data_IF_784965381977
#
_entry.id   IF_784965381977
#
_cell.length_a   1.000
_cell.length_b   1.000
_cell.length_c   1.000
_cell.angle_alpha   90.00
_cell.angle_beta   90.00
_cell.angle_gamma   90.00
#
_symmetry.space_group_name_H-M   'P 1'
#
loop_
_entity.id
_entity.type
_entity.pdbx_description
1 polymer ?
#
# COMPACT_ATOMS: atom_id res chain seq x y z
N UNK A 1 -1.81 -4.42 22.51
CA UNK A 1 -2.13 -4.01 21.10
C UNK A 1 -2.01 -2.50 20.94
N UNK A 2 -1.47 -2.70 19.75
CA UNK A 2 -0.80 -1.43 18.46
C UNK A 2 -2.22 -1.34 17.63
N UNK A 3 -2.47 -0.45 17.63
CA UNK A 3 -3.57 0.21 16.70
C UNK A 3 -3.02 0.49 15.26
N UNK A 4 -2.99 0.00 13.87
CA UNK A 4 -2.22 1.02 13.15
C UNK A 4 -3.43 1.28 12.14
N UNK A 5 -3.28 2.50 11.83
CA UNK A 5 -3.97 3.05 10.76
C UNK A 5 -3.18 3.50 9.53
N UNK A 6 -3.76 3.13 8.57
CA UNK A 6 -3.46 3.32 7.02
C UNK A 6 -4.05 4.33 6.00
N UNK A 7 -4.15 5.51 5.94
CA UNK A 7 -5.31 6.58 5.07
C UNK A 7 -4.59 6.43 3.93
N UNK A 8 -5.06 5.73 2.74
CA UNK A 8 -4.98 5.93 1.73
C UNK A 8 -5.80 6.40 0.94
N UNK A 9 -6.05 7.25 -0.34
CA UNK A 9 -6.77 7.67 -1.09
C UNK A 9 -8.33 7.46 -1.66
N UNK A 10 -8.30 5.60 -1.52
CA UNK A 10 -9.51 5.23 -1.94
C UNK A 10 -10.15 4.24 -0.65
N UNK A 11 -8.64 3.88 0.84
CA UNK A 11 -9.58 2.83 1.89
C UNK A 11 -8.70 3.45 2.68
N UNK A 12 -9.28 3.68 3.47
CA UNK A 12 -8.41 3.29 5.09
C UNK A 12 -8.74 1.63 5.94
N UNK A 13 -7.28 1.88 5.65
CA UNK A 13 -7.19 -0.08 6.60
C UNK A 13 -6.87 0.35 8.21
N UNK A 14 -7.27 -0.63 8.62
CA UNK A 14 -7.09 -0.75 10.23
C UNK A 14 -6.30 -2.05 10.43
N UNK A 15 -5.29 -2.11 11.04
CA UNK A 15 -4.88 -2.91 11.77
C UNK A 15 -4.58 -3.60 13.26
N UNK A 16 -4.57 -4.43 13.65
CA UNK A 16 -4.53 -4.94 15.34
C UNK A 16 -3.07 -5.67 14.98
N UNK A 17 -2.00 -5.10 16.14
CA UNK A 17 -0.52 -5.27 16.09
C UNK A 17 -0.10 -5.81 17.41
N UNK A 18 0.25 -7.22 17.70
CA UNK A 18 0.65 -7.57 19.26
C UNK A 18 1.78 -8.65 18.77
N UNK A 19 2.87 -8.22 19.31
CA UNK A 19 4.22 -8.95 19.29
C UNK A 19 4.69 -9.43 18.20
N UNK A 20 4.94 -8.19 17.24
CA UNK A 20 4.96 -7.86 15.64
C UNK A 20 3.97 -8.69 14.46
N UNK A 21 3.43 -9.11 15.44
CA UNK A 21 2.27 -9.86 14.55
C UNK A 21 1.24 -8.95 14.10
N UNK A 22 0.20 -9.35 13.10
CA UNK A 22 -0.88 -9.12 12.50
C UNK A 22 -2.02 -9.78 13.40
N UNK A 23 -2.71 -9.01 14.11
CA UNK A 23 -3.95 -9.92 14.74
C UNK A 23 -5.44 -9.88 13.87
N UNK A 24 -5.06 -8.55 13.26
CA UNK A 24 -6.29 -8.60 12.22
C UNK A 24 -6.11 -7.21 11.20
N UNK A 25 -7.31 -7.28 10.20
CA UNK A 25 -6.71 -6.29 9.27
C UNK A 25 -8.41 -6.10 9.26
N UNK A 26 -8.97 -4.46 8.34
CA UNK A 26 -10.04 -4.38 7.95
C UNK A 26 -10.03 -3.20 7.14
N UNK A 27 -11.10 -2.78 6.90
CA UNK A 27 -10.95 -1.84 5.94
C UNK A 27 -12.04 -0.95 5.70
N UNK A 28 -12.31 0.35 6.08
CA UNK A 28 -13.48 1.39 5.28
C UNK A 28 -12.88 1.95 4.28
N UNK A 29 -14.22 3.25 3.53
CA UNK A 29 -13.84 3.63 2.75
C UNK A 29 -13.52 5.08 3.33
N UNK A 30 -12.38 5.37 2.44
CA UNK A 30 -12.07 7.15 2.42
C UNK A 30 -12.81 7.95 2.05
N UNK A 31 -14.21 8.99 2.81
CA UNK A 31 -14.45 10.04 2.75
C UNK A 31 -13.96 10.80 3.43
N UNK A 32 -13.45 12.43 2.54
CA UNK A 32 -13.05 13.12 2.92
C UNK A 32 -13.86 14.30 3.83
N UNK A 33 -15.00 14.01 3.61
CA UNK A 33 -16.12 14.88 4.27
C UNK A 33 -16.42 14.02 5.59
N UNK A 34 -15.95 13.18 5.93
CA UNK A 34 -16.44 12.46 7.12
C UNK A 34 -15.97 13.09 8.72
N UNK A 35 -17.09 13.31 10.14
CA UNK A 35 -16.09 13.58 11.17
C UNK A 35 -15.51 12.28 11.39
N UNK A 36 -14.89 13.56 12.82
CA UNK A 36 -14.19 12.39 13.73
C UNK A 36 -15.24 11.13 14.05
N UNK A 37 -16.94 12.30 15.03
CA UNK A 37 -17.92 11.00 15.38
C UNK A 37 -18.23 9.88 13.92
N UNK A 38 -18.29 10.44 12.84
CA UNK A 38 -18.64 9.39 12.07
C UNK A 38 -17.67 8.61 11.48
N UNK A 39 -16.33 8.53 11.50
CA UNK A 39 -15.24 8.22 11.27
C UNK A 39 -15.22 6.84 12.69
N UNK A 40 -15.40 7.52 13.89
CA UNK A 40 -15.86 6.90 14.98
C UNK A 40 -16.66 5.55 15.05
N UNK A 41 -17.85 6.07 14.36
CA UNK A 41 -19.02 4.96 14.40
C UNK A 41 -18.47 3.89 13.21
N UNK A 42 -17.62 4.20 12.58
CA UNK A 42 -17.62 3.04 11.37
C UNK A 42 -16.36 1.88 11.80
N UNK A 43 -15.10 2.42 12.78
CA UNK A 43 -14.35 1.74 13.45
C UNK A 43 -15.25 0.80 14.75
N UNK A 44 -15.86 1.53 15.52
CA UNK A 44 -16.82 0.50 15.97
C UNK A 44 -17.29 -0.46 15.80
N UNK A 45 -18.06 -0.36 14.64
CA UNK A 45 -18.73 -1.67 13.87
C UNK A 45 -17.60 -2.54 13.47
N UNK A 46 -16.39 -2.21 13.42
CA UNK A 46 -15.54 -2.58 12.78
C UNK A 46 -14.90 -3.92 13.91
N UNK A 47 -15.00 -3.41 15.16
CA UNK A 47 -14.22 -3.77 16.66
C UNK A 47 -15.15 -4.60 17.00
N UNK A 48 -16.72 -3.86 16.97
CA UNK A 48 -18.08 -4.46 17.75
C UNK A 48 -17.86 -6.23 16.86
N UNK A 49 -17.53 -6.35 15.37
CA UNK A 49 -17.72 -7.94 15.12
C UNK A 49 -16.34 -8.64 15.75
N UNK A 50 -15.39 -8.26 15.87
CA UNK A 50 -14.01 -8.76 16.32
C UNK A 50 -13.74 -8.33 17.89
N UNK A 51 -14.83 -8.34 18.60
CA UNK A 51 -14.92 -8.53 20.23
C UNK A 51 -15.31 -9.74 20.32
N UNK A 52 -14.34 -10.66 21.29
CA UNK A 52 -15.19 -11.51 21.75
C UNK A 52 -15.70 -11.22 23.45
N UNK A 53 -16.30 -11.78 23.78
CA UNK A 53 -17.47 -11.26 24.93
C UNK A 53 -16.46 -11.04 26.24
N UNK A 54 -15.38 -12.06 26.05
CA UNK A 54 -14.39 -12.35 27.80
C UNK A 54 -13.14 -11.36 27.24
N UNK A 55 -13.12 -11.23 26.16
CA UNK A 55 -11.45 -10.35 26.16
C UNK A 55 -11.82 -9.35 25.00
N UNK A 56 -12.32 -8.34 25.88
CA UNK A 56 -12.10 -6.75 24.80
C UNK A 56 -10.70 -6.43 24.66
N UNK A 57 -10.65 -6.17 23.08
CA UNK A 57 -9.74 -5.31 22.91
C UNK A 57 -9.00 -4.24 23.46
N UNK A 58 -8.05 -4.02 23.64
CA UNK A 58 -7.22 -3.20 24.67
C UNK A 58 -6.10 -2.92 23.48
N UNK A 59 -6.29 -1.15 22.84
CA UNK A 59 -5.05 -0.84 22.53
C UNK A 59 -4.24 -0.08 23.24
N UNK A 60 -3.13 -0.10 23.63
CA UNK A 60 -1.40 0.40 24.20
C UNK A 60 -1.03 1.75 23.53
N UNK A 61 -1.66 1.89 22.23
CA UNK A 61 -0.77 3.03 21.24
C UNK A 61 -1.14 2.74 20.05
N UNK A 62 -1.19 3.90 18.85
CA UNK A 62 -1.53 4.10 17.88
C UNK A 62 -0.07 4.54 16.81
N UNK A 63 -0.34 3.98 15.97
CA UNK A 63 0.46 4.34 14.29
C UNK A 63 -0.49 4.55 13.13
N UNK A 64 0.02 6.09 12.89
CA UNK A 64 -1.00 6.47 11.78
C UNK A 64 0.06 7.07 10.30
N UNK A 65 -0.27 5.97 9.57
CA UNK A 65 0.05 7.16 7.65
C UNK A 65 -1.03 7.46 7.46
N UNK A 66 -0.95 8.69 6.54
CA UNK A 66 -1.53 9.25 5.90
C UNK A 66 -1.18 9.95 4.65
N UNK A 67 -1.58 9.48 3.53
CA UNK A 67 -1.79 10.41 2.05
C UNK A 67 -2.85 11.55 2.08
N UNK A 68 -3.90 11.71 2.65
CA UNK A 68 -4.89 12.10 2.85
C UNK A 68 -4.89 13.29 4.24
N UNK A 69 -4.49 14.15 3.83
CA UNK A 69 -4.57 15.36 4.95
C UNK A 69 -5.89 15.81 5.51
N UNK A 70 -6.95 15.80 4.53
CA UNK A 70 -8.51 16.36 5.26
C UNK A 70 -8.51 15.60 6.10
N UNK A 71 -8.95 14.26 6.21
CA UNK A 71 -8.64 13.35 7.48
C UNK A 71 -7.99 12.72 8.21
N UNK A 72 -6.83 13.29 8.36
CA UNK A 72 -5.81 12.62 9.03
C UNK A 72 -6.07 13.40 10.72
N UNK A 73 -6.41 14.58 10.84
CA UNK A 73 -7.34 14.94 12.19
C UNK A 73 -8.11 14.25 12.72
N UNK A 74 -8.97 14.00 11.85
CA UNK A 74 -10.21 13.41 12.34
C UNK A 74 -9.97 11.55 13.05
N UNK A 75 -9.16 11.01 12.05
CA UNK A 75 -8.64 9.49 12.34
C UNK A 75 -7.36 9.31 13.66
N UNK A 76 -6.84 10.33 13.57
CA UNK A 76 -5.86 10.68 14.59
C UNK A 76 -6.83 11.03 16.23
N UNK A 77 -7.82 11.64 16.08
CA UNK A 77 -8.95 11.59 17.40
C UNK A 77 -9.76 10.54 17.96
N UNK A 78 -10.10 9.75 16.42
CA UNK A 78 -10.30 8.34 16.86
C UNK A 78 -9.21 7.57 17.19
N UNK A 79 -8.54 7.54 17.03
CA UNK A 79 -6.77 7.11 17.53
C UNK A 79 -7.18 7.09 19.30
N UNK A 80 -7.20 8.30 19.55
CA UNK A 80 -6.75 9.07 20.48
C UNK A 80 -7.97 8.51 21.34
N UNK A 81 -9.27 8.32 21.49
CA UNK A 81 -10.35 7.86 21.81
C UNK A 81 -10.26 6.55 21.81
N UNK A 82 -9.74 5.71 21.19
CA UNK A 82 -9.13 4.47 21.58
C UNK A 82 -8.04 3.59 22.39
N UNK A 83 -7.26 4.68 22.30
CA UNK A 83 -5.90 4.49 23.10
C UNK A 83 -5.83 4.87 24.53
N UNK A 84 -6.50 6.57 24.27
CA UNK A 84 -6.36 7.01 25.74
C UNK A 84 -4.89 7.94 25.85
N UNK A 85 -3.99 7.61 24.25
CA UNK A 85 -2.89 8.60 23.96
C UNK A 85 -3.08 9.03 22.46
N UNK A 86 -2.12 10.05 22.30
CA UNK A 86 -1.79 10.59 21.30
C UNK A 86 -1.18 9.88 19.97
N UNK A 87 -2.09 9.10 18.84
CA UNK A 87 -0.88 8.66 17.73
C UNK A 87 0.74 8.85 17.66
N UNK A 88 1.49 8.41 17.27
CA UNK A 88 2.65 8.54 16.45
C UNK A 88 2.17 8.51 14.81
N UNK A 89 2.03 9.64 14.28
CA UNK A 89 1.61 10.17 12.65
C UNK A 89 3.13 9.79 12.05
N UNK A 90 3.30 8.97 11.13
CA UNK A 90 4.60 8.65 10.30
C UNK A 90 4.74 10.01 9.52
N UNK A 91 6.04 10.09 9.44
CA UNK A 91 6.70 10.97 9.04
C UNK A 91 8.34 10.97 9.10
N UNK A 92 9.06 11.76 7.68
CA UNK A 92 10.41 11.71 7.67
C UNK A 92 11.23 12.12 9.31
N UNK A 93 11.09 12.68 10.00
CA UNK A 93 11.16 13.16 11.24
C UNK A 93 11.46 11.82 12.43
N UNK A 94 10.38 11.05 12.39
CA UNK A 94 10.70 9.84 13.17
C UNK A 94 12.00 8.83 12.78
N UNK A 95 12.19 7.72 13.76
CA UNK A 95 12.97 6.85 13.66
C UNK A 95 12.42 5.84 12.61
N UNK A 96 12.82 5.81 11.31
CA UNK A 96 12.13 5.05 10.82
C UNK A 96 13.21 4.04 10.42
N UNK A 97 14.16 3.81 10.46
CA UNK A 97 15.83 3.10 10.41
C UNK A 97 16.26 3.27 9.13
N UNK A 98 15.59 4.18 8.57
CA UNK A 98 16.35 4.62 6.78
C UNK A 98 16.93 6.07 6.98
N UNK A 99 17.93 5.76 6.06
CA UNK A 99 18.86 7.55 5.65
C UNK A 99 17.87 7.81 4.94
N UNK A 100 17.53 8.87 4.37
CA UNK A 100 16.10 9.54 3.23
C UNK A 100 17.35 10.50 2.38
N UNK A 101 17.68 9.75 1.20
CA UNK A 101 18.90 9.82 0.18
C UNK A 101 18.10 11.24 -1.14
N UNK A 102 16.97 11.66 -0.50
CA UNK A 102 16.10 12.16 -1.76
C UNK A 102 16.33 13.82 -1.81
N UNK A 103 16.39 14.76 -1.98
CA UNK A 103 15.56 16.16 -2.21
C UNK A 103 15.02 16.81 -1.25
N UNK A 104 13.82 16.09 -1.06
CA UNK A 104 12.77 16.66 0.18
C UNK A 104 11.88 15.37 0.71
N UNK A 105 12.81 14.94 1.79
CA UNK A 105 12.24 13.74 2.09
C UNK A 105 10.65 14.14 2.70
N UNK A 106 9.98 15.03 3.08
CA UNK A 106 8.53 15.50 3.26
C UNK A 106 7.90 15.43 1.85
N UNK A 107 8.02 15.28 1.00
CA UNK A 107 7.30 15.41 -0.45
C UNK A 107 7.60 13.56 -0.41
N UNK A 108 8.23 12.82 0.19
CA UNK A 108 7.74 11.32 -0.04
C UNK A 108 6.42 11.15 0.78
N UNK A 109 5.91 10.12 -0.32
CA UNK A 109 4.22 9.36 0.68
C UNK A 109 5.14 8.69 1.65
N UNK A 110 3.36 8.97 2.83
CA UNK A 110 4.00 8.04 4.25
C UNK A 110 3.85 6.46 4.02
N UNK A 111 2.96 6.16 2.95
CA UNK A 111 2.54 5.31 2.41
C UNK A 111 3.65 4.32 2.19
N UNK A 112 4.82 4.48 1.11
CA UNK A 112 5.97 4.54 0.64
C UNK A 112 7.28 4.57 1.63
N UNK A 113 7.14 5.43 2.74
CA UNK A 113 8.08 5.46 3.73
C UNK A 113 7.77 3.87 4.81
N UNK A 114 6.64 3.88 5.23
CA UNK A 114 6.76 2.63 5.86
C UNK A 114 6.62 1.06 5.19
N UNK A 115 6.75 1.42 4.27
CA UNK A 115 6.84 -0.21 3.50
C UNK A 115 8.21 -0.18 3.14
N UNK A 116 8.73 0.93 3.28
CA UNK A 116 10.07 0.55 2.78
C UNK A 116 11.29 0.21 3.96
N UNK A 117 10.49 1.29 5.34
CA UNK A 117 10.97 0.70 6.51
C UNK A 117 11.42 -0.35 7.18
N UNK A 118 9.73 -1.15 6.75
CA UNK A 118 9.49 -2.33 7.18
C UNK A 118 10.43 -3.13 6.21
N UNK A 119 10.27 -2.96 4.50
CA UNK A 119 11.24 -3.68 4.12
C UNK A 119 12.83 -3.72 4.70
N UNK A 120 13.71 -2.58 4.76
CA UNK A 120 15.03 -2.63 4.89
C UNK A 120 15.10 -3.09 6.52
N UNK A 121 14.06 -2.95 7.15
CA UNK A 121 14.44 -4.07 9.04
C UNK A 121 14.35 -5.49 8.77
N UNK A 122 13.71 -5.93 7.52
CA UNK A 122 13.20 -7.45 7.31
C UNK A 122 13.69 -8.26 6.20
N UNK A 123 13.99 -7.72 5.26
CA UNK A 123 14.27 -8.31 4.28
C UNK A 123 16.33 -8.02 3.87
N UNK A 124 16.70 -8.77 3.38
CA UNK A 124 18.03 -8.72 2.57
C UNK A 124 18.20 -7.41 1.73
N UNK A 125 19.53 -6.50 2.01
CA UNK A 125 19.80 -5.29 1.13
C UNK A 125 20.33 -5.30 -0.02
N UNK A 126 20.15 -4.74 -1.28
CA UNK A 126 19.74 -3.53 -1.19
C UNK A 126 17.76 -4.90 -1.77
N UNK A 127 17.03 -3.73 -1.07
CA UNK A 127 15.39 -3.91 -1.14
C UNK A 127 14.42 -3.05 -2.45
N UNK A 128 14.16 -3.82 -2.99
CA UNK A 128 13.08 -2.82 -3.82
C UNK A 128 11.46 -3.17 -3.16
N UNK A 129 10.83 -2.03 -2.55
CA UNK A 129 8.92 -3.08 -2.46
C UNK A 129 8.50 -2.32 -3.71
N UNK A 130 7.51 -2.98 -4.16
CA UNK A 130 5.74 -2.50 -4.88
C UNK A 130 5.07 -2.90 -4.21
N UNK A 131 4.38 -1.54 -4.34
CA UNK A 131 2.77 -1.66 -3.84
C UNK A 131 2.05 -1.55 -4.82
N UNK A 132 1.39 -2.73 -5.02
CA UNK A 132 0.20 -2.80 -6.53
C UNK A 132 -1.24 -2.58 -5.90
N UNK A 133 -1.43 -1.12 -5.40
CA UNK A 133 -3.07 -0.40 -5.02
C UNK A 133 -3.16 0.08 -5.98
N UNK A 134 -3.83 1.64 -5.81
CA UNK A 134 -4.23 2.64 -6.35
C UNK A 134 -3.48 3.15 -7.99
N UNK A 135 -2.09 3.56 -7.02
CA UNK A 135 -0.91 3.57 -8.23
C UNK A 135 -0.10 2.28 -8.03
N UNK A 136 0.53 2.01 -8.82
CA UNK A 136 1.74 1.12 -8.30
C UNK A 136 2.98 1.74 -8.17
N UNK A 137 3.61 1.57 -6.71
CA UNK A 137 5.02 2.22 -6.35
C UNK A 137 6.06 1.16 -6.23
N UNK A 138 7.00 1.75 -6.87
CA UNK A 138 8.33 1.11 -6.04
C UNK A 138 9.12 1.98 -5.67
N UNK A 139 9.57 1.57 -4.59
CA UNK A 139 10.85 2.03 -3.50
C UNK A 139 11.89 1.52 -3.17
N UNK A 140 13.29 2.06 -3.79
CA UNK A 140 14.45 1.89 -3.67
C UNK A 140 15.17 1.77 -2.32
N UNK A 141 15.63 1.19 -1.78
CA UNK A 141 16.25 1.63 -0.62
C UNK A 141 18.20 0.09 -0.90
N UNK A 142 18.74 1.11 -0.92
CA UNK A 142 20.18 0.59 -0.86
C UNK A 142 20.91 -0.25 0.43
N UNK A 143 21.79 -0.94 -0.28
CA UNK A 143 22.74 -1.93 1.07
C UNK A 143 22.90 -0.88 2.51
N UNK A 144 23.11 0.29 2.34
CA UNK A 144 23.37 1.08 3.45
C UNK A 144 21.85 1.88 4.04
N UNK A 145 20.64 1.27 4.04
CA UNK A 145 19.38 1.38 4.19
C UNK A 145 19.29 3.45 3.69
N UNK A 146 19.79 3.30 2.72
CA UNK A 146 19.84 5.26 2.32
C UNK A 146 18.29 4.74 1.42
N UNK A 147 16.87 5.13 1.60
CA UNK A 147 15.77 5.45 0.80
C UNK A 147 16.35 6.27 -0.74
N UNK A 148 16.50 5.72 -1.71
CA UNK A 148 16.89 6.25 -2.71
C UNK A 148 15.93 6.87 -3.84
N UNK A 149 14.47 6.82 -3.05
CA UNK A 149 13.65 7.44 -4.08
C UNK A 149 12.50 5.98 -4.65
N UNK A 150 12.17 6.08 -5.79
CA UNK A 150 11.95 5.02 -6.53
C UNK A 150 10.75 5.48 -8.04
N UNK A 151 9.90 4.64 -8.37
CA UNK A 151 9.21 4.79 -9.52
C UNK A 151 7.43 4.54 -9.24
N UNK A 152 6.38 5.52 -9.23
CA UNK A 152 5.56 5.71 -9.85
C UNK A 152 4.66 5.52 -10.55
N UNK A 153 3.90 4.43 -11.46
CA UNK A 153 2.96 3.94 -12.16
C UNK A 153 1.47 4.08 -12.19
N UNK A 154 0.83 4.39 -12.98
CA UNK A 154 -0.87 4.18 -12.86
C UNK A 154 -1.34 2.57 -12.58
N UNK A 155 -1.67 2.45 -11.67
CA UNK A 155 -1.72 0.60 -10.51
C UNK A 155 -3.09 0.24 -12.30
N UNK A 156 -2.84 -1.03 -11.54
CA UNK A 156 -3.77 -2.15 -12.31
C UNK A 156 -5.15 -1.37 -12.80
N UNK A 157 -6.04 -1.49 -11.79
CA UNK A 157 -7.55 -1.38 -11.63
C UNK A 157 -7.86 0.22 -12.47
N UNK A 158 -6.75 1.12 -11.91
CA UNK A 158 -7.02 2.81 -12.47
C UNK A 158 -6.45 2.83 -13.57
N UNK A 159 -5.75 2.17 -14.37
CA UNK A 159 -5.40 1.97 -16.04
C UNK A 159 -6.51 0.93 -16.75
N UNK A 160 -7.23 0.25 -15.96
CA UNK A 160 -8.09 -0.68 -16.74
C UNK A 160 -9.52 0.57 -16.81
N UNK A 161 -9.66 0.61 -15.81
CA UNK A 161 -10.82 2.00 -15.70
C UNK A 161 -10.60 3.15 -16.25
N UNK A 162 -9.40 3.64 -16.27
CA UNK A 162 -9.00 4.70 -17.20
C UNK A 162 -9.56 4.23 -18.57
N UNK A 163 -9.02 3.34 -19.38
CA UNK A 163 -9.58 2.81 -20.61
C UNK A 163 -11.12 3.06 -21.16
N UNK A 164 -11.57 2.41 -19.90
CA UNK A 164 -13.28 2.30 -20.14
C UNK A 164 -14.37 3.56 -20.14
N UNK A 165 -13.33 4.60 -19.20
CA UNK A 165 -13.64 5.98 -19.02
C UNK A 165 -13.55 6.68 -20.04
N UNK A 166 -11.92 6.92 -20.92
CA UNK A 166 -11.69 7.73 -22.10
C UNK A 166 -11.70 7.10 -23.15
N UNK A 167 -11.99 5.77 -23.60
CA UNK A 167 -12.21 4.98 -24.58
C UNK A 167 -13.33 5.06 -24.71
N UNK A 168 -14.28 5.73 -26.23
CA UNK A 168 -15.54 5.03 -26.03
C UNK A 168 -15.92 3.86 -26.87
N UNK A 169 -14.88 3.45 -27.59
CA UNK A 169 -15.08 1.31 -27.42
C UNK A 169 -15.02 0.93 -26.82
N UNK A 170 -14.27 1.24 -25.81
CA UNK A 170 -14.02 0.70 -24.43
C UNK A 170 -15.27 0.29 -23.24
N UNK A 171 -15.31 -0.84 -23.23
CA UNK A 171 -16.36 -1.50 -22.07
C UNK A 171 -15.82 -0.96 -20.91
N UNK A 172 -16.71 -1.19 -19.82
CA UNK A 172 -15.91 -0.93 -18.22
C UNK A 172 -15.89 -2.56 -18.02
N UNK A 173 -14.69 -2.95 -17.76
CA UNK A 173 -14.39 -4.23 -17.60
C UNK A 173 -14.08 -4.99 -16.24
N UNK A 174 -14.27 -5.89 -15.38
CA UNK A 174 -13.71 -6.00 -14.05
C UNK A 174 -12.48 -6.97 -14.23
N UNK A 175 -11.50 -6.91 -13.30
CA UNK A 175 -10.30 -7.08 -13.53
C UNK A 175 -9.98 -8.82 -12.96
N UNK A 176 -9.81 -9.46 -13.71
CA UNK A 176 -9.63 -10.58 -13.60
C UNK A 176 -8.31 -11.17 -14.40
N UNK A 177 -8.06 -12.63 -13.72
CA UNK A 177 -6.89 -13.00 -14.70
C UNK A 177 -6.73 -13.96 -15.99
N UNK A 178 -6.02 -13.02 -17.13
CA UNK A 178 -6.36 -13.49 -18.61
C UNK A 178 -5.57 -14.85 -18.75
N UNK A 179 -6.43 -15.50 -19.52
CA UNK A 179 -6.14 -16.94 -20.03
C UNK A 179 -5.06 -17.35 -20.85
N UNK A 180 -4.86 -16.42 -21.93
CA UNK A 180 -4.01 -15.68 -22.66
C UNK A 180 -3.30 -14.58 -22.57
N UNK A 181 -2.31 -14.68 -23.59
CA UNK A 181 -1.44 -13.35 -23.69
C UNK A 181 -2.35 -12.65 -24.80
N UNK A 182 -2.80 -13.29 -25.75
CA UNK A 182 -3.77 -12.80 -26.88
C UNK A 182 -5.20 -13.09 -26.55
N UNK A 183 -5.61 -11.77 -26.69
CA UNK A 183 -7.23 -11.74 -26.41
C UNK A 183 -8.11 -12.07 -27.34
N UNK A 184 -8.77 -12.04 -28.03
CA UNK A 184 -9.95 -12.69 -29.02
C UNK A 184 -10.94 -11.85 -28.89
N UNK A 185 -11.16 -11.07 -27.71
CA UNK A 185 -12.07 -10.36 -27.64
C UNK A 185 -11.81 -8.67 -27.17
N UNK A 186 -12.32 -7.72 -27.19
CA UNK A 186 -12.24 -6.37 -26.46
C UNK A 186 -11.54 -6.36 -25.15
N UNK A 187 -12.70 -7.10 -24.44
CA UNK A 187 -12.64 -7.34 -22.99
C UNK A 187 -11.18 -8.29 -22.66
N UNK A 188 -11.03 -9.50 -23.32
CA UNK A 188 -9.65 -10.12 -23.11
C UNK A 188 -8.65 -9.26 -23.25
N UNK A 189 -8.49 -8.51 -24.80
CA UNK A 189 -6.94 -7.44 -25.01
C UNK A 189 -6.79 -7.26 -23.81
N UNK A 190 -7.94 -5.86 -23.28
CA UNK A 190 -7.97 -4.92 -22.27
C UNK A 190 -7.30 -6.12 -21.08
N UNK A 191 -7.82 -6.78 -20.45
CA UNK A 191 -7.51 -7.57 -19.25
C UNK A 191 -5.88 -8.36 -19.20
N UNK A 192 -5.28 -9.05 -20.26
CA UNK A 192 -4.25 -9.23 -21.29
C UNK A 192 -3.34 -7.94 -21.06
N UNK A 193 -3.86 -6.75 -22.09
CA UNK A 193 -2.74 -5.90 -21.62
C UNK A 193 -2.78 -5.34 -19.90
N UNK A 194 -3.49 -5.47 -19.95
CA UNK A 194 -3.50 -4.65 -17.94
C UNK A 194 -2.64 -5.36 -17.18
N UNK A 195 -3.03 -6.81 -17.05
CA UNK A 195 -2.52 -8.07 -16.23
C UNK A 195 -0.93 -7.96 -16.62
N UNK A 196 -0.83 -8.48 -17.29
CA UNK A 196 0.70 -8.85 -18.53
C UNK A 196 1.36 -7.32 -18.69
N UNK A 197 0.81 -6.38 -18.65
CA UNK A 197 1.20 -5.40 -19.09
C UNK A 197 1.98 -5.24 -17.82
N UNK A 198 1.68 -5.35 -16.66
CA UNK A 198 1.75 -4.88 -15.29
C UNK A 198 2.74 -5.78 -14.85
N UNK A 199 2.42 -6.72 -15.25
CA UNK A 199 3.80 -7.84 -14.96
C UNK A 199 5.07 -7.42 -15.47
N UNK A 200 4.46 -7.26 -16.59
CA UNK A 200 6.27 -6.83 -18.01
C UNK A 200 6.89 -5.67 -17.13
N UNK A 201 5.83 -4.60 -17.00
CA UNK A 201 6.39 -3.47 -16.30
C UNK A 201 7.09 -3.45 -15.26
N UNK A 202 6.46 -5.02 -13.82
CA UNK A 202 7.20 -4.58 -12.90
C UNK A 202 9.04 -5.50 -13.12
N UNK A 203 8.56 -6.63 -13.73
CA UNK A 203 9.81 -7.32 -14.17
C UNK A 203 10.50 -6.04 -14.45
N UNK A 204 10.24 -5.38 -15.96
CA UNK A 204 11.24 -4.49 -16.59
C UNK A 204 12.12 -3.03 -15.28
N UNK A 205 10.90 -3.01 -14.77
CA UNK A 205 11.14 -1.86 -14.04
C UNK A 205 12.16 -2.14 -12.72
N UNK A 206 12.41 -3.41 -12.15
CA UNK A 206 13.18 -3.65 -11.56
C UNK A 206 14.27 -4.29 -12.14
N UNK A 207 14.59 -4.72 -12.91
CA UNK A 207 15.68 -5.28 -14.19
C UNK A 207 16.17 -3.30 -13.91
N UNK A 208 15.84 -2.47 -14.37
CA UNK A 208 16.76 -1.10 -14.67
C UNK A 208 17.33 -0.52 -13.50
N UNK A 209 16.54 -1.08 -12.23
CA UNK A 209 16.65 -0.70 -10.72
C UNK A 209 17.92 -1.21 -10.53
N UNK A 210 17.93 -2.65 -10.65
CA UNK A 210 19.79 -3.25 -10.73
C UNK A 210 20.27 -2.82 -11.32
N UNK A 211 19.90 -2.66 -12.45
CA UNK A 211 21.60 -1.93 -13.68
C UNK A 211 22.14 -0.85 -12.74
N UNK A 212 21.16 0.37 -12.30
CA UNK A 212 21.67 1.10 -11.97
C UNK A 212 21.60 0.80 -10.43
N UNK A 213 21.67 0.02 -9.30
CA UNK A 213 22.25 0.08 -8.36
C UNK A 213 23.42 -1.46 -8.34
N UNK A 214 24.11 -1.87 -9.85
CA UNK A 214 24.72 -2.63 -9.98
C UNK A 214 24.56 -3.73 -9.27
N UNK A 215 23.49 -4.15 -8.81
CA UNK A 215 23.81 -5.55 -8.15
C UNK A 215 22.22 -5.82 -8.16
N UNK A 216 21.83 -7.11 -8.24
CA UNK A 216 20.55 -7.96 -7.82
C UNK A 216 20.08 -7.23 -6.27
N UNK A 217 18.29 -6.72 -6.68
CA UNK A 217 18.08 -6.57 -5.41
C UNK A 217 16.72 -7.60 -4.74
N UNK A 218 16.33 -7.39 -3.10
CA UNK A 218 14.86 -8.66 -3.11
C UNK A 218 14.44 -7.58 -3.30
N UNK A 219 13.37 -8.31 -3.97
CA UNK A 219 11.84 -7.87 -4.33
C UNK A 219 10.58 -8.08 -3.45
N UNK A 220 9.90 -7.08 -2.80
CA UNK A 220 8.99 -7.48 -2.06
C UNK A 220 7.88 -6.82 -2.22
N UNK A 221 7.14 -7.35 -2.84
CA UNK A 221 5.43 -6.90 -3.34
C UNK A 221 4.60 -7.27 -2.36
N UNK A 222 3.61 -5.52 -2.04
CA UNK A 222 2.60 -5.88 -1.77
C UNK A 222 1.31 -5.78 -2.34
N UNK A 223 0.45 -5.21 -1.72
CA UNK A 223 -1.22 -4.50 -2.20
C UNK A 223 -2.14 -5.25 -2.71
N UNK A 224 -3.61 -4.92 -2.72
CA UNK A 224 -4.30 -6.02 -2.99
C UNK A 224 -4.39 -6.28 -4.39
N UNK A 225 -3.77 -5.96 -5.11
CA UNK A 225 -4.11 -6.14 -6.42
C UNK A 225 -2.64 -7.33 -6.97
N UNK A 226 -1.93 -7.53 -5.76
CA UNK A 226 -0.37 -8.59 -6.21
C UNK A 226 -0.85 -9.64 -6.37
N UNK A 227 -1.87 -10.47 -5.68
CA UNK A 227 -2.89 -11.85 -6.53
C UNK A 227 -3.17 -11.90 -7.94
N UNK A 228 -3.51 -10.75 -8.88
CA UNK A 228 -3.30 -11.14 -10.35
C UNK A 228 -1.94 -10.64 -11.21
N UNK A 229 -1.14 -10.21 -10.51
CA UNK A 229 0.33 -9.43 -11.15
C UNK A 229 1.11 -10.87 -10.89
N UNK A 230 1.47 -11.15 -9.43
CA UNK A 230 2.85 -12.18 -9.33
C UNK A 230 2.60 -13.39 -9.70
N UNK A 231 1.73 -14.48 -10.23
CA UNK A 231 1.44 -15.43 -10.88
C UNK A 231 1.90 -15.47 -12.18
N UNK A 232 1.52 -14.46 -12.67
CA UNK A 232 2.22 -13.94 -14.54
C UNK A 232 3.58 -13.45 -14.54
N UNK A 233 4.48 -13.07 -13.43
CA UNK A 233 5.41 -12.20 -13.21
C UNK A 233 6.50 -13.09 -13.36
N UNK A 234 7.73 -12.94 -13.92
CA UNK A 234 8.75 -13.78 -13.96
C UNK A 234 9.74 -13.68 -12.86
N UNK A 235 9.79 -12.33 -12.11
CA UNK A 235 10.65 -11.96 -11.26
C UNK A 235 10.63 -13.10 -10.18
N UNK A 236 11.51 -13.65 -9.60
CA UNK A 236 11.35 -14.31 -8.29
C UNK A 236 11.01 -13.03 -6.85
N UNK A 237 9.73 -13.29 -6.46
CA UNK A 237 9.00 -12.46 -5.65
C UNK A 237 8.92 -13.41 -4.22
N UNK A 238 8.82 -11.99 -3.36
CA UNK A 238 9.41 -12.38 -1.79
C UNK A 238 8.30 -11.93 -1.04
#
# INVERSE_FOLDING_TARGET
MILAIDIGNTTVALGGIRDGRVCFVAHMDTVRTRTAAEYRAEMEKVFSHRRHPEKPIRFEGAVLTSVVPQITGALAECARHYTGKKPVIVSPDIRTGLTMGVPDPHAVGKDRLVDAAYAAANFPLPVVTVDLGTATTFNVIDENKVFRGGVICPGLSTGLRALGERCAQLPQVHLSSPKSAIGVDTEKCMLSGSVLGTAVLLDGITQRIEEELGRPATLVVTGGLAKYVIPVSYTHLR
#
